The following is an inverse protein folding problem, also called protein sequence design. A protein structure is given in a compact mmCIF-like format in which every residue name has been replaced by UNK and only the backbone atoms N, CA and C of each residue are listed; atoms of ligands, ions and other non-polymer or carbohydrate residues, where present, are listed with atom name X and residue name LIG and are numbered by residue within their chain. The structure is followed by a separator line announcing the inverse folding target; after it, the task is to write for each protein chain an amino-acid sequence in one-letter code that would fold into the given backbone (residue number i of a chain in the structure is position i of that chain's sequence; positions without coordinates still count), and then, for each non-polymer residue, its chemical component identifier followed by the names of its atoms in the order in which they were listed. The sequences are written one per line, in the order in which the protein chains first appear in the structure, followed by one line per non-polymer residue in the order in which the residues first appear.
data_IF_392840899125
#
_entry.id   IF_392840899125
#
_cell.length_a   1.000
_cell.length_b   1.000
_cell.length_c   1.000
_cell.angle_alpha   90.00
_cell.angle_beta   90.00
_cell.angle_gamma   90.00
#
_symmetry.space_group_name_H-M   'P 1'
#
loop_
_entity.id
_entity.type
_entity.pdbx_description
1 polymer ?
#
# COMPACT_ATOMS: atom_id res chain seq x y z
N UNK A 1 -0.16 14.20 -22.98
CA UNK A 1 -0.75 13.11 -22.84
C UNK A 1 -2.14 12.81 -23.48
N UNK A 2 -3.01 14.38 -24.19
CA UNK A 2 -3.94 14.38 -24.93
C UNK A 2 -3.46 13.76 -26.47
N UNK A 3 -2.11 13.14 -27.17
CA UNK A 3 -1.80 12.98 -28.36
C UNK A 3 -1.89 11.22 -28.07
N UNK A 4 -1.80 10.78 -27.10
CA UNK A 4 -1.99 9.09 -26.89
C UNK A 4 -3.45 8.76 -26.31
N UNK A 5 -4.23 9.63 -26.61
CA UNK A 5 -5.98 9.17 -26.10
C UNK A 5 -6.46 8.75 -27.73
N UNK A 6 -6.29 9.99 -28.96
CA UNK A 6 -6.83 10.04 -29.85
C UNK A 6 -6.04 9.28 -30.78
N UNK A 7 -4.81 8.38 -30.54
CA UNK A 7 -4.40 7.13 -31.43
C UNK A 7 -4.80 5.49 -31.07
N UNK A 8 -5.37 5.70 -29.72
CA UNK A 8 -5.95 4.29 -29.01
C UNK A 8 -7.39 4.31 -30.08
N UNK A 9 -7.99 5.20 -30.76
CA UNK A 9 -9.52 4.70 -30.96
C UNK A 9 -9.77 6.36 -31.63
N UNK A 10 -11.07 6.64 -32.27
CA UNK A 10 -12.18 7.30 -32.41
C UNK A 10 -12.74 7.65 -30.66
N UNK A 11 -13.11 9.27 -30.41
CA UNK A 11 -14.01 8.98 -29.27
C UNK A 11 -15.14 8.18 -29.47
N UNK A 12 -15.65 7.84 -30.77
CA UNK A 12 -16.52 7.25 -30.93
C UNK A 12 -16.67 5.42 -29.77
N UNK A 13 -15.19 5.27 -30.71
CA UNK A 13 -14.50 3.41 -30.16
C UNK A 13 -14.50 3.57 -28.80
N UNK A 14 -14.10 4.53 -28.33
CA UNK A 14 -13.32 4.65 -26.82
C UNK A 14 -15.00 4.99 -25.75
N UNK A 15 -16.01 5.75 -25.94
CA UNK A 15 -17.01 5.61 -25.35
C UNK A 15 -17.84 4.54 -24.56
N UNK A 16 -17.37 3.38 -25.87
CA UNK A 16 -17.92 2.21 -24.79
C UNK A 16 -17.25 1.56 -23.48
N UNK A 17 -16.21 2.08 -23.30
CA UNK A 17 -15.64 1.70 -21.90
C UNK A 17 -16.78 2.82 -20.34
N UNK A 18 -17.20 3.75 -21.06
CA UNK A 18 -18.23 4.76 -20.25
C UNK A 18 -19.54 4.08 -20.41
N UNK A 19 -20.01 3.38 -20.98
CA UNK A 19 -21.46 2.52 -21.00
C UNK A 19 -21.47 1.97 -19.79
N UNK A 20 -22.05 1.88 -18.79
CA UNK A 20 -22.13 0.82 -17.99
C UNK A 20 -23.18 -0.67 -18.42
N UNK A 21 -23.63 -0.03 -19.15
CA UNK A 21 -24.78 -1.25 -19.98
C UNK A 21 -24.01 -2.27 -20.66
N UNK A 22 -22.90 -1.88 -21.20
CA UNK A 22 -21.95 -2.75 -21.95
C UNK A 22 -21.37 -3.80 -21.73
N UNK A 23 -21.88 -4.82 -22.47
CA UNK A 23 -21.67 -6.43 -22.13
C UNK A 23 -20.05 -6.36 -21.90
N UNK A 24 -19.60 -7.20 -20.88
CA UNK A 24 -18.16 -7.72 -20.65
C UNK A 24 -17.48 -8.48 -22.20
N UNK A 25 -18.12 -9.41 -23.19
CA UNK A 25 -17.76 -9.53 -24.36
C UNK A 25 -17.50 -8.43 -25.34
N UNK A 26 -17.84 -7.08 -25.47
CA UNK A 26 -17.93 -6.26 -26.10
C UNK A 26 -16.87 -5.06 -25.81
N UNK A 27 -16.54 -4.85 -24.48
CA UNK A 27 -15.25 -4.29 -23.73
C UNK A 27 -13.80 -5.06 -24.11
N UNK A 28 -14.25 -6.54 -23.92
CA UNK A 28 -12.75 -7.03 -24.42
C UNK A 28 -12.50 -6.93 -26.31
N UNK A 29 -13.76 -6.77 -26.48
CA UNK A 29 -13.49 -6.81 -28.32
C UNK A 29 -12.97 -5.52 -28.64
N UNK A 30 -13.98 -4.25 -27.44
CA UNK A 30 -13.37 -3.12 -27.85
C UNK A 30 -11.57 -2.79 -27.46
N UNK A 31 -11.21 -3.46 -26.47
CA UNK A 31 -10.16 -3.33 -26.05
C UNK A 31 -9.21 -3.94 -26.55
N UNK A 32 -9.25 -5.16 -27.26
CA UNK A 32 -8.50 -5.98 -28.27
C UNK A 32 -8.86 -5.15 -29.89
N UNK A 33 -9.22 -4.15 -30.10
CA UNK A 33 -9.55 -2.93 -31.11
C UNK A 33 -8.12 -2.10 -31.06
N UNK A 34 -8.65 -1.42 -29.63
CA UNK A 34 -7.51 -0.40 -29.38
C UNK A 34 -6.22 -0.76 -29.53
N UNK A 35 -5.58 -1.86 -28.81
CA UNK A 35 -4.32 -2.45 -28.69
C UNK A 35 -4.13 -3.11 -30.00
N UNK A 36 -4.96 -3.50 -30.67
CA UNK A 36 -4.15 -3.77 -32.40
C UNK A 36 -4.16 -2.48 -32.77
N UNK A 37 -4.83 -1.50 -33.04
CA UNK A 37 -4.41 0.06 -33.67
C UNK A 37 -3.12 0.58 -33.04
N UNK A 38 -3.10 0.16 -31.67
CA UNK A 38 -1.79 0.63 -31.25
C UNK A 38 -0.70 -0.62 -31.55
N UNK A 39 -0.31 -1.29 -31.69
CA UNK A 39 0.46 -2.40 -32.24
C UNK A 39 0.79 -1.92 -33.82
N UNK A 40 -0.44 -1.81 -34.52
CA UNK A 40 -0.16 -1.27 -35.92
C UNK A 40 -0.02 -0.15 -36.35
N UNK A 41 -0.19 0.95 -35.54
CA UNK A 41 0.61 2.11 -35.40
C UNK A 41 2.62 2.21 -34.95
N UNK A 42 3.14 0.49 -34.85
CA UNK A 42 4.16 0.56 -34.44
C UNK A 42 4.20 0.42 -32.77
N UNK A 43 3.81 0.56 -31.99
CA UNK A 43 3.32 1.18 -30.68
C UNK A 43 3.87 -0.52 -29.72
N UNK A 44 4.71 -0.38 -28.35
CA UNK A 44 4.43 -1.55 -27.54
C UNK A 44 2.98 -1.62 -26.70
N UNK A 45 2.87 -2.39 -26.34
CA UNK A 45 1.33 -2.17 -25.49
C UNK A 45 1.70 -2.96 -24.04
N UNK A 46 2.32 -2.21 -22.80
CA UNK A 46 2.39 -2.45 -21.63
C UNK A 46 1.32 -2.58 -20.52
N UNK A 47 1.26 -3.63 -19.99
CA UNK A 47 -0.36 -3.23 -19.00
C UNK A 47 0.45 -4.18 -17.55
N UNK A 48 0.67 -2.72 -16.63
CA UNK A 48 0.43 -3.01 -15.25
C UNK A 48 -0.35 -3.24 -14.53
N UNK A 49 -0.49 -4.56 -14.02
CA UNK A 49 -1.47 -5.62 -13.31
C UNK A 49 -1.03 -5.16 -11.90
N UNK A 50 -2.11 -4.01 -10.81
CA UNK A 50 -1.47 -3.84 -9.67
C UNK A 50 -2.17 -4.56 -8.85
N UNK A 51 -1.79 -5.80 -7.54
CA UNK A 51 -2.54 -6.00 -6.68
C UNK A 51 -2.88 -7.64 -7.14
N UNK A 52 -2.28 -8.59 -8.40
CA UNK A 52 -3.35 -8.90 -8.96
C UNK A 52 -3.15 -10.64 -8.15
N UNK A 53 -2.51 -11.31 -7.43
CA UNK A 53 -3.00 -11.58 -6.28
C UNK A 53 -4.44 -11.79 -5.54
N UNK A 54 -4.51 -10.28 -5.24
CA UNK A 54 -5.52 -10.08 -4.31
C UNK A 54 -6.83 -9.66 -4.99
N UNK A 55 -6.92 -9.85 -5.93
CA UNK A 55 -8.34 -9.72 -7.12
C UNK A 55 -9.29 -10.72 -6.52
N UNK A 56 -10.44 -10.08 -6.16
CA UNK A 56 -11.11 -11.51 -5.59
C UNK A 56 -12.72 -11.60 -6.10
N UNK A 57 -12.71 -10.80 -7.41
CA UNK A 57 -13.88 -10.76 -7.94
C UNK A 57 -13.43 -11.80 -9.56
N UNK A 58 -11.62 -12.36 -9.90
CA UNK A 58 -11.36 -12.99 -10.81
C UNK A 58 -12.11 -14.43 -10.97
N UNK A 59 -12.59 -14.79 -12.31
CA UNK A 59 -13.14 -16.13 -12.54
C UNK A 59 -11.75 -16.81 -13.59
N UNK A 60 -11.50 -18.07 -13.84
CA UNK A 60 -10.82 -18.88 -14.81
C UNK A 60 -11.45 -17.73 -16.39
N UNK A 61 -12.39 -17.40 -16.56
CA UNK A 61 -12.56 -16.95 -18.06
C UNK A 61 -12.10 -15.54 -17.46
N UNK A 62 -12.06 -14.98 -16.92
CA UNK A 62 -11.17 -13.25 -16.60
C UNK A 62 -9.71 -13.90 -16.76
N UNK A 63 -8.95 -14.93 -16.30
CA UNK A 63 -7.40 -15.37 -17.26
C UNK A 63 -7.17 -15.81 -17.90
N UNK A 64 -8.32 -16.51 -19.23
CA UNK A 64 -8.62 -16.85 -20.13
C UNK A 64 -8.39 -16.26 -20.69
N UNK A 65 -8.87 -14.88 -20.82
CA UNK A 65 -9.39 -13.48 -21.71
C UNK A 65 -8.05 -12.74 -21.73
N UNK A 66 -7.23 -12.58 -20.30
CA UNK A 66 -5.73 -11.83 -20.20
C UNK A 66 -4.52 -12.66 -21.49
N UNK A 67 -4.90 -14.33 -21.00
CA UNK A 67 -4.13 -15.20 -21.77
C UNK A 67 -4.63 -15.04 -23.61
N UNK A 68 -5.49 -14.90 -24.28
CA UNK A 68 -6.32 -14.58 -25.48
C UNK A 68 -6.13 -13.44 -25.59
N UNK A 69 -5.89 -12.52 -25.07
CA UNK A 69 -5.74 -10.80 -25.35
C UNK A 69 -4.09 -11.32 -25.86
N UNK A 70 -2.64 -11.41 -24.93
CA UNK A 70 -1.71 -11.89 -25.33
C UNK A 70 -1.38 -12.46 -26.09
N UNK A 71 -1.93 -13.58 -26.60
CA UNK A 71 -1.92 -14.42 -27.90
C UNK A 71 -2.65 -13.24 -28.85
N UNK A 72 -3.50 -12.86 -29.20
CA UNK A 72 -4.02 -12.25 -30.35
C UNK A 72 -2.67 -10.98 -30.22
N UNK A 73 -2.59 -10.84 -30.16
CA UNK A 73 -1.56 -9.66 -29.86
C UNK A 73 0.23 -9.94 -29.33
N UNK A 74 0.48 -11.22 -29.65
CA UNK A 74 1.98 -11.42 -29.17
C UNK A 74 2.83 -11.12 -30.18
N UNK A 75 3.94 -10.80 -29.32
CA UNK A 75 5.13 -9.52 -29.40
C UNK A 75 4.74 -8.16 -29.37
N UNK A 76 3.85 -7.81 -29.38
CA UNK A 76 3.22 -6.34 -28.97
C UNK A 76 2.50 -6.05 -27.42
N UNK A 77 2.15 -7.10 -26.94
CA UNK A 77 1.41 -6.99 -25.64
C UNK A 77 1.94 -7.86 -24.42
N UNK A 78 2.55 -6.79 -23.59
CA UNK A 78 3.65 -7.21 -22.13
C UNK A 78 2.42 -6.99 -20.81
N UNK A 79 2.62 -7.84 -20.43
CA UNK A 79 2.09 -7.88 -18.95
C UNK A 79 3.25 -7.11 -18.12
N UNK A 80 2.90 -6.85 -16.69
CA UNK A 80 3.71 -6.81 -15.69
C UNK A 80 2.54 -6.64 -14.49
N UNK A 81 2.90 -7.71 -13.48
CA UNK A 81 1.83 -8.45 -12.90
C UNK A 81 2.61 -7.80 -11.09
N UNK A 82 1.72 -7.35 -10.38
CA UNK A 82 2.47 -6.81 -9.63
C UNK A 82 1.96 -7.14 -8.35
N UNK A 83 2.44 -8.26 -7.49
CA UNK A 83 1.88 -9.06 -6.89
C UNK A 83 2.75 -8.88 -4.37
N UNK A 84 1.86 -9.73 -4.12
CA UNK A 84 2.51 -8.76 -2.71
C UNK A 84 2.92 -10.58 -2.36
N UNK A 85 2.53 -11.39 -2.45
CA UNK A 85 2.71 -12.88 -1.87
C UNK A 85 3.42 -14.03 -3.13
N UNK A 86 3.58 -14.80 -2.01
CA UNK A 86 4.48 -15.66 -3.20
C UNK A 86 3.83 -16.47 -4.45
N UNK A 87 4.03 -16.43 -5.72
CA UNK A 87 3.97 -16.91 -6.33
C UNK A 87 3.93 -18.58 -6.81
N UNK A 88 5.11 -18.98 -6.67
CA UNK A 88 5.02 -20.53 -6.49
C UNK A 88 4.34 -21.21 -5.51
N UNK A 89 3.12 -20.43 -5.39
CA UNK A 89 2.23 -21.68 -4.84
C UNK A 89 1.26 -22.51 -5.76
N UNK A 90 1.25 -24.06 -5.11
CA UNK A 90 0.69 -24.54 -6.30
C UNK A 90 -1.02 -24.27 -6.03
N UNK A 91 -1.82 -23.84 -5.43
CA UNK A 91 -3.40 -23.53 -5.51
C UNK A 91 -3.58 -21.80 -6.60
N UNK A 92 -2.02 -21.19 -6.43
CA UNK A 92 -2.24 -19.83 -7.45
C UNK A 92 -2.35 -20.46 -8.52
N UNK A 93 -0.85 -21.29 -9.02
CA UNK A 93 -0.47 -21.90 -10.04
C UNK A 93 -1.81 -22.56 -10.87
N UNK A 94 -2.40 -23.47 -9.73
CA UNK A 94 -4.13 -23.56 -10.45
C UNK A 94 -5.04 -22.84 -10.70
N UNK A 95 -5.07 -21.65 -9.88
CA UNK A 95 -5.80 -21.07 -10.22
C UNK A 95 -6.03 -20.09 -11.61
N UNK A 96 -4.90 -19.77 -11.52
CA UNK A 96 -4.56 -19.08 -13.07
C UNK A 96 -4.58 -20.01 -14.56
N UNK A 97 -4.35 -21.07 -14.22
CA UNK A 97 -4.25 -22.00 -15.47
C UNK A 97 -3.15 -21.22 -16.20
N UNK A 98 -4.00 -21.58 -17.84
CA UNK A 98 -2.78 -20.88 -19.05
C UNK A 98 -2.39 -19.63 -19.29
N UNK A 99 -2.47 -18.94 -18.31
CA UNK A 99 -1.99 -17.62 -17.75
C UNK A 99 -0.66 -17.91 -16.94
N UNK A 100 -0.33 -18.69 -16.14
CA UNK A 100 0.59 -19.15 -15.16
C UNK A 100 1.75 -18.95 -15.69
N UNK A 101 1.81 -19.45 -17.49
CA UNK A 101 3.07 -19.38 -18.23
C UNK A 101 3.38 -18.02 -18.14
N UNK A 102 2.98 -17.00 -17.81
CA UNK A 102 2.95 -16.13 -18.46
C UNK A 102 3.70 -14.85 -17.49
N UNK A 103 2.98 -15.53 -16.24
CA UNK A 103 3.10 -15.00 -14.86
C UNK A 103 4.63 -15.48 -14.29
N UNK A 104 4.74 -16.90 -14.54
CA UNK A 104 6.47 -17.19 -14.41
C UNK A 104 7.24 -16.97 -15.26
N UNK A 105 6.47 -16.63 -16.30
CA UNK A 105 7.77 -16.35 -17.32
C UNK A 105 9.17 -15.25 -16.75
N UNK A 106 9.22 -14.17 -15.95
CA UNK A 106 9.77 -13.45 -15.75
C UNK A 106 9.51 -12.63 -14.62
N UNK A 107 10.27 -13.73 -13.24
CA UNK A 107 10.01 -13.05 -12.13
C UNK A 107 10.99 -12.72 -11.19
N UNK A 108 10.54 -11.13 -10.91
CA UNK A 108 11.70 -9.94 -10.31
C UNK A 108 11.04 -9.82 -9.66
N UNK A 109 11.73 -10.33 -8.04
CA UNK A 109 11.44 -9.89 -6.80
C UNK A 109 12.30 -8.20 -6.05
N UNK A 110 11.54 -7.64 -6.02
CA UNK A 110 11.44 -6.22 -5.09
C UNK A 110 11.72 -6.20 -3.54
N UNK A 111 13.06 -6.68 -3.57
CA UNK A 111 13.30 -6.90 -2.53
C UNK A 111 13.37 -5.37 -1.40
N UNK A 112 13.70 -5.60 -0.14
CA UNK A 112 14.03 -4.54 0.93
C UNK A 112 15.48 -4.07 0.77
N UNK A 113 15.72 -2.82 1.33
CA UNK A 113 17.04 -2.39 0.75
C UNK A 113 17.83 -2.48 1.40
N UNK A 114 19.47 -3.16 1.50
CA UNK A 114 20.34 -3.89 2.05
C UNK A 114 21.01 -2.51 2.90
N UNK A 115 21.96 -2.42 4.15
CA UNK A 115 22.08 -1.64 4.66
C UNK A 115 22.80 -0.29 4.05
N UNK A 116 23.47 -0.46 2.85
CA UNK A 116 23.89 0.36 2.04
C UNK A 116 22.82 1.15 1.63
N UNK A 117 22.46 0.67 0.69
CA UNK A 117 21.25 1.68 -0.17
C UNK A 117 19.97 2.17 0.91
N UNK A 118 19.56 1.70 2.19
CA UNK A 118 19.32 2.03 3.14
C UNK A 118 19.84 3.20 3.91
N UNK A 119 20.99 3.56 4.17
CA UNK A 119 21.33 4.70 4.09
C UNK A 119 21.47 5.79 3.15
N UNK A 120 22.27 5.46 1.84
CA UNK A 120 21.85 6.73 0.95
C UNK A 120 20.77 6.77 1.01
N UNK A 121 19.47 5.94 0.84
CA UNK A 121 17.79 6.68 0.42
C UNK A 121 17.32 7.24 1.84
N UNK A 122 18.05 7.06 3.17
CA UNK A 122 17.73 8.53 4.20
C UNK A 122 18.36 9.46 4.08
N UNK A 123 19.83 9.92 3.95
CA UNK A 123 20.44 10.80 2.80
C UNK A 123 19.14 11.63 1.78
N UNK A 124 19.05 11.01 0.80
CA UNK A 124 18.12 11.24 -0.33
C UNK A 124 17.22 12.15 0.40
N UNK A 125 16.38 11.33 0.89
CA UNK A 125 15.20 11.40 1.49
C UNK A 125 15.01 12.75 2.46
N UNK A 126 15.91 12.96 3.33
CA UNK A 126 16.73 14.07 4.61
C UNK A 126 16.79 15.38 3.54
N UNK A 127 17.61 15.20 2.38
CA UNK A 127 17.97 16.41 1.53
C UNK A 127 16.59 16.82 1.26
N UNK A 128 15.33 15.84 0.40
CA UNK A 128 14.47 16.05 -0.08
C UNK A 128 13.20 16.58 1.00
N UNK A 129 13.38 16.35 1.94
CA UNK A 129 12.22 17.13 2.73
C UNK A 129 13.17 18.24 3.59
N UNK A 130 14.16 18.74 3.83
CA UNK A 130 15.04 19.37 4.37
C UNK A 130 15.32 19.49 6.56
N UNK A 131 15.35 18.13 6.33
CA UNK A 131 16.08 17.32 7.35
C UNK A 131 17.11 17.36 7.57
N UNK A 132 17.78 17.59 8.78
CA UNK A 132 18.91 17.30 8.90
C UNK A 132 19.22 16.45 10.24
N UNK A 133 19.40 14.89 9.97
CA UNK A 133 19.40 14.08 10.87
C UNK A 133 21.61 13.56 11.41
N UNK A 134 20.97 13.56 12.80
CA UNK A 134 22.18 13.09 13.81
C UNK A 134 22.87 11.90 13.20
N UNK A 135 23.68 11.16 13.23
CA UNK A 135 24.86 9.98 13.15
C UNK A 135 23.57 8.57 14.16
N UNK A 136 23.68 9.60 15.65
CA UNK A 136 22.57 8.54 16.32
C UNK A 136 21.59 8.22 15.65
N UNK A 137 20.70 9.41 15.18
CA UNK A 137 18.93 9.59 14.17
C UNK A 137 19.14 8.29 12.99
N UNK A 138 20.36 8.57 12.48
CA UNK A 138 20.14 7.73 11.05
C UNK A 138 20.37 6.49 11.62
N UNK A 139 21.31 6.13 12.63
CA UNK A 139 21.29 4.49 13.72
C UNK A 139 20.45 4.47 14.21
N UNK A 140 19.57 4.92 15.05
CA UNK A 140 18.16 4.65 15.18
C UNK A 140 16.98 4.12 14.17
N UNK A 141 17.27 5.24 12.96
CA UNK A 141 16.11 4.73 12.10
C UNK A 141 16.03 3.31 11.30
N UNK A 142 17.36 3.50 11.05
CA UNK A 142 18.27 2.09 10.25
C UNK A 142 17.94 0.78 11.32
N UNK A 143 17.93 0.85 12.81
CA UNK A 143 17.60 -0.06 13.66
C UNK A 143 16.08 -0.36 13.43
N UNK A 144 15.29 0.60 13.74
CA UNK A 144 13.62 0.41 13.48
C UNK A 144 13.10 -0.19 12.42
N UNK A 145 13.19 0.62 11.43
CA UNK A 145 13.27 0.06 9.81
C UNK A 145 13.86 -0.38 8.75
N UNK A 146 15.17 -1.01 9.00
CA UNK A 146 15.94 -1.71 8.22
C UNK A 146 15.87 -1.04 6.52
N UNK A 147 15.72 -1.81 6.22
CA UNK A 147 15.65 -1.56 4.63
C UNK A 147 14.44 -0.86 3.69
N UNK A 148 13.25 -0.49 4.66
CA UNK A 148 11.93 -0.05 4.17
C UNK A 148 11.78 1.24 4.08
N UNK A 149 11.75 1.64 2.41
CA UNK A 149 12.04 3.10 2.14
C UNK A 149 10.72 3.66 2.79
N UNK A 150 9.84 3.09 2.67
CA UNK A 150 8.15 4.04 2.73
C UNK A 150 9.08 4.40 4.72
N UNK A 151 9.07 3.36 5.45
CA UNK A 151 9.60 3.33 7.01
C UNK A 151 10.72 4.47 6.92
N UNK A 152 11.26 4.66 6.19
CA UNK A 152 12.24 5.56 6.34
C UNK A 152 11.78 7.01 6.34
N UNK A 153 11.14 7.16 5.52
CA UNK A 153 10.66 8.28 4.69
C UNK A 153 9.43 8.85 5.75
N UNK A 154 8.96 8.02 6.41
CA UNK A 154 8.09 8.48 7.26
C UNK A 154 8.40 8.40 8.77
N UNK A 155 9.58 8.09 9.41
CA UNK A 155 10.84 7.99 9.91
C UNK A 155 11.42 9.33 9.96
N UNK A 156 11.68 9.83 9.25
CA UNK A 156 12.42 11.10 9.29
C UNK A 156 11.52 12.58 8.78
N UNK A 157 10.26 12.28 8.41
CA UNK A 157 9.07 12.88 9.12
C UNK A 157 8.95 13.36 10.28
N UNK A 158 9.22 12.10 11.12
CA UNK A 158 8.97 12.18 12.45
C UNK A 158 9.73 12.94 13.29
N UNK A 159 11.00 12.67 12.89
CA UNK A 159 12.11 13.36 13.16
C UNK A 159 12.14 14.62 13.08
N UNK A 160 11.70 15.12 11.90
CA UNK A 160 11.34 16.96 11.72
C UNK A 160 10.44 17.72 12.73
N UNK A 161 9.44 16.87 12.70
CA UNK A 161 8.57 17.43 13.60
C UNK A 161 8.75 17.49 15.40
N UNK A 162 9.57 16.56 15.40
CA UNK A 162 10.17 16.56 16.81
C UNK A 162 11.49 16.87 17.23
N UNK A 163 12.18 17.87 16.28
CA UNK A 163 13.36 18.87 16.45
C UNK A 163 12.48 20.21 17.14
N UNK A 164 11.73 20.57 17.45
CA UNK A 164 10.78 21.36 17.70
C UNK A 164 10.67 21.23 19.38
N UNK A 165 10.50 20.17 19.68
CA UNK A 165 10.78 19.49 21.46
C UNK A 165 12.43 18.84 21.21
N UNK A 166 13.25 19.65 22.28
CA UNK A 166 13.86 18.35 22.90
C UNK A 166 13.93 17.16 23.22
N UNK A 167 13.63 16.07 22.25
CA UNK A 167 13.61 14.90 22.86
C UNK A 167 14.94 14.15 22.80
N UNK A 168 15.02 13.54 24.14
CA UNK A 168 15.92 12.41 24.10
C UNK A 168 15.67 11.23 22.66
N UNK A 169 17.21 10.82 22.37
CA UNK A 169 16.92 9.67 21.39
C UNK A 169 16.32 8.55 22.11
N UNK A 170 15.82 7.95 23.32
CA UNK A 170 15.03 7.11 23.77
C UNK A 170 13.80 7.58 23.85
N UNK A 171 13.03 8.96 23.79
CA UNK A 171 11.95 9.37 23.67
C UNK A 171 11.12 9.32 22.03
N UNK A 172 12.32 9.71 21.01
CA UNK A 172 12.22 9.35 19.74
C UNK A 172 12.21 7.80 19.64
N UNK A 173 12.77 7.53 20.11
CA UNK A 173 12.28 5.53 19.74
C UNK A 173 11.28 5.48 19.96
N UNK A 174 10.61 5.68 21.42
CA UNK A 174 9.18 5.68 21.79
C UNK A 174 8.35 6.10 20.72
N UNK A 175 8.39 7.28 20.53
CA UNK A 175 7.75 8.04 19.70
C UNK A 175 7.75 7.18 18.32
N UNK A 176 8.23 7.13 17.57
CA UNK A 176 8.59 6.56 16.06
C UNK A 176 8.16 4.71 16.36
N UNK A 177 8.00 3.87 17.61
CA UNK A 177 7.65 2.71 18.27
C UNK A 177 6.21 2.90 18.01
N UNK A 178 5.65 3.96 18.86
CA UNK A 178 4.38 4.30 18.84
C UNK A 178 3.54 4.71 17.87
N UNK A 179 4.05 5.59 16.63
CA UNK A 179 3.60 6.05 15.67
C UNK A 179 2.76 4.69 14.58
N UNK A 180 1.29 5.12 14.72
CA UNK A 180 0.89 4.49 13.76
C UNK A 180 0.88 4.06 12.82
N UNK A 181 1.10 5.03 11.76
CA UNK A 181 1.57 5.20 10.65
C UNK A 181 2.72 3.75 9.68
N UNK A 182 4.19 4.15 10.81
CA UNK A 182 4.73 3.23 10.93
C UNK A 182 4.30 1.31 11.18
N UNK A 183 3.65 1.73 12.59
CA UNK A 183 2.82 0.02 13.56
C UNK A 183 1.91 -0.28 11.64
N UNK A 184 1.00 0.44 11.30
CA UNK A 184 0.44 -0.01 10.12
C UNK A 184 0.95 -1.08 8.98
N UNK A 185 1.98 0.48 8.78
CA UNK A 185 2.74 -0.32 7.38
C UNK A 185 3.34 -2.07 8.04
N UNK A 186 4.51 -1.84 9.40
CA UNK A 186 4.70 -3.16 9.60
C UNK A 186 3.77 -4.12 9.64
N UNK A 187 2.45 -3.89 10.13
CA UNK A 187 1.47 -4.69 10.13
C UNK A 187 1.22 -5.31 9.04
N UNK A 188 1.13 -4.41 8.11
CA UNK A 188 0.18 -4.59 6.42
C UNK A 188 1.42 -6.04 6.19
N UNK A 189 2.96 -6.01 6.11
CA UNK A 189 4.10 -6.10 5.51
C UNK A 189 3.69 -7.98 6.52
N UNK A 190 3.55 -8.00 7.54
CA UNK A 190 3.03 -9.09 8.27
C UNK A 190 1.99 -10.24 7.93
N UNK A 191 1.26 -9.14 7.61
CA UNK A 191 -0.33 -9.73 7.30
C UNK A 191 -0.93 -10.42 5.83
N UNK A 192 -0.06 -9.62 5.11
CA UNK A 192 -0.11 -10.39 3.70
C UNK A 192 1.16 -11.53 3.35
N UNK A 193 1.47 -12.11 4.42
CA UNK A 193 2.22 -13.45 4.43
C UNK A 193 1.37 -14.72 4.20
N UNK A 194 2.18 -15.51 3.85
CA UNK A 194 1.10 -17.07 4.08
C UNK A 194 1.14 -17.13 5.31
N UNK A 195 0.46 -18.29 5.71
CA UNK A 195 0.46 -19.14 6.95
C UNK A 195 1.72 -19.74 7.41
N UNK A 196 2.23 -20.14 7.11
CA UNK A 196 3.48 -21.24 7.00
C UNK A 196 4.78 -19.79 6.75
N UNK A 197 4.48 -18.80 6.17
CA UNK A 197 5.74 -17.73 6.47
C UNK A 197 5.19 -17.16 7.67
N UNK A 198 4.07 -16.51 8.01
CA UNK A 198 4.06 -16.00 9.00
C UNK A 198 4.35 -16.98 10.77
N UNK A 199 4.65 -18.20 10.72
CA UNK A 199 4.54 -19.51 11.64
C UNK A 199 6.38 -19.15 11.65
N UNK A 200 7.25 -19.09 10.16
CA UNK A 200 8.39 -19.06 10.67
C UNK A 200 9.02 -17.60 10.94
N UNK A 201 8.28 -16.69 10.70
CA UNK A 201 8.63 -15.04 11.08
C UNK A 201 8.70 -15.06 12.69
N UNK A 202 7.36 -15.77 13.23
CA UNK A 202 7.21 -16.03 14.73
C UNK A 202 8.27 -16.31 15.36
N UNK A 203 8.67 -17.63 14.75
CA UNK A 203 9.80 -18.65 15.47
C UNK A 203 11.01 -17.71 15.41
N UNK A 204 11.22 -17.45 13.89
CA UNK A 204 12.43 -16.31 14.11
C UNK A 204 12.97 -14.94 15.12
N UNK A 205 11.32 -14.52 15.16
CA UNK A 205 11.07 -13.17 15.95
C UNK A 205 11.77 -13.22 17.51
N UNK A 206 11.02 -14.31 17.86
CA UNK A 206 11.22 -15.56 19.35
C UNK A 206 12.60 -15.53 19.30
N UNK A 207 13.67 -15.45 18.37
CA UNK A 207 14.89 -16.02 18.64
C UNK A 207 15.06 -17.48 18.20
N UNK A 208 14.31 -18.59 17.50
CA UNK A 208 14.71 -19.55 16.78
C UNK A 208 15.78 -19.62 16.35
N UNK A 209 16.67 -20.98 16.10
CA UNK A 209 17.60 -21.19 15.21
C UNK A 209 16.70 -21.33 13.73
N UNK A 210 17.01 -20.90 12.49
CA UNK A 210 16.04 -21.83 11.52
C UNK A 210 17.10 -22.72 10.97
N UNK A 211 16.93 -23.99 11.05
CA UNK A 211 18.00 -24.97 10.30
C UNK A 211 17.23 -25.28 9.47
N UNK A 212 16.32 -25.31 8.33
CA UNK A 212 15.43 -26.19 7.30
C UNK A 212 15.73 -24.56 6.33
N UNK A 213 15.46 -24.98 5.12
CA UNK A 213 15.58 -24.06 3.97
C UNK A 213 13.56 -24.50 3.33
N UNK A 214 12.84 -24.28 4.02
CA UNK A 214 11.67 -24.27 3.20
C UNK A 214 11.46 -22.99 2.09
N UNK A 215 10.55 -23.17 1.53
CA UNK A 215 10.20 -22.41 0.17
C UNK A 215 10.11 -21.08 0.85
N UNK A 216 9.11 -21.05 1.75
CA UNK A 216 8.77 -19.56 2.43
C UNK A 216 10.08 -19.21 3.53
N UNK A 217 11.20 -19.72 3.94
CA UNK A 217 12.38 -18.91 4.34
C UNK A 217 13.22 -18.80 2.92
N UNK A 218 13.11 -19.26 1.63
CA UNK A 218 13.84 -18.60 0.85
C UNK A 218 13.14 -17.84 0.20
N UNK A 219 12.32 -17.45 0.48
CA UNK A 219 10.77 -16.43 -0.30
C UNK A 219 11.41 -14.94 0.84
N UNK A 220 11.04 -15.45 1.96
CA UNK A 220 11.45 -14.04 3.04
C UNK A 220 12.84 -13.53 2.79
N UNK A 221 13.76 -14.77 2.77
CA UNK A 221 15.11 -14.08 2.66
C UNK A 221 15.53 -13.04 1.40
N UNK A 222 14.84 -13.90 -0.17
CA UNK A 222 14.86 -12.95 -1.57
C UNK A 222 14.26 -11.38 -1.19
N UNK A 223 12.99 -11.59 -0.64
CA UNK A 223 12.36 -10.15 -0.19
C UNK A 223 12.84 -9.31 0.88
N UNK A 224 14.09 -9.75 1.40
CA UNK A 224 14.48 -9.24 2.34
C UNK A 224 14.17 -8.92 3.64
N UNK A 225 12.93 -9.72 4.15
CA UNK A 225 12.31 -9.90 5.28
C UNK A 225 12.99 -10.58 6.50
N UNK A 226 13.70 -11.04 5.89
CA UNK A 226 15.08 -11.83 6.85
C UNK A 226 16.28 -11.64 6.35
N UNK A 227 17.23 -11.44 7.36
CA UNK A 227 18.90 -11.36 7.06
C UNK A 227 19.41 -12.15 7.97
N UNK A 228 20.83 -12.44 7.93
CA UNK A 228 21.58 -13.18 8.94
C UNK A 228 22.18 -11.72 9.63
N UNK A 229 22.60 -11.94 11.47
CA UNK A 229 23.42 -11.01 11.69
C UNK A 229 24.80 -11.55 11.27
N UNK A 230 25.68 -10.42 12.11
CA UNK A 230 27.25 -10.48 12.07
C UNK A 230 27.70 -12.38 12.69
N UNK A 231 26.95 -12.92 13.57
CA UNK A 231 27.02 -13.80 14.62
C UNK A 231 26.67 -15.30 13.74
N UNK A 232 25.70 -14.57 12.20
CA UNK A 232 24.76 -15.86 11.55
C UNK A 232 23.20 -16.59 12.39
N UNK A 233 22.82 -15.79 12.75
CA UNK A 233 21.66 -15.83 13.43
C UNK A 233 20.26 -15.08 12.29
N UNK A 234 19.70 -15.62 12.28
CA UNK A 234 18.84 -15.22 10.93
C UNK A 234 17.79 -14.30 11.94
N UNK A 235 17.61 -12.81 11.22
CA UNK A 235 16.68 -11.93 12.28
C UNK A 235 15.23 -11.53 11.18
N UNK A 236 14.42 -10.49 11.38
CA UNK A 236 13.77 -9.71 10.67
C UNK A 236 14.22 -8.38 10.60
N UNK A 237 13.68 -7.92 9.51
CA UNK A 237 14.05 -6.82 8.91
C UNK A 237 14.34 -5.23 9.92
N UNK A 238 14.18 -5.37 11.31
CA UNK A 238 14.02 -4.33 11.96
C UNK A 238 13.08 -4.43 12.99
N UNK A 239 13.13 -3.51 13.95
CA UNK A 239 12.53 -3.84 15.52
C UNK A 239 11.27 -3.37 15.71
N UNK A 240 10.86 -2.40 14.93
CA UNK A 240 9.32 -1.99 14.64
C UNK A 240 8.40 -3.30 13.70
N UNK A 241 9.38 -4.19 12.80
CA UNK A 241 8.26 -5.16 12.33
C UNK A 241 8.40 -6.52 13.25
N UNK A 242 9.71 -6.72 14.03
CA UNK A 242 9.42 -7.34 15.41
C UNK A 242 8.38 -7.38 16.10
N UNK A 243 8.47 -6.57 16.51
CA UNK A 243 6.99 -5.96 17.14
C UNK A 243 5.87 -5.97 16.89
N UNK A 244 5.20 -5.72 15.72
CA UNK A 244 3.99 -6.48 14.82
C UNK A 244 4.09 -8.04 14.76
N UNK A 245 5.25 -8.73 14.21
CA UNK A 245 5.08 -10.05 14.46
C UNK A 245 4.62 -10.41 15.83
N UNK A 246 5.21 -10.16 16.89
CA UNK A 246 5.31 -10.22 18.31
C UNK A 246 3.83 -10.20 19.28
N UNK A 247 3.77 -9.11 18.97
CA UNK A 247 2.26 -7.88 19.36
C UNK A 247 1.16 -8.52 18.65
N UNK A 248 0.98 -9.36 17.57
CA UNK A 248 -0.31 -10.66 17.21
C UNK A 248 -0.82 -11.39 18.69
N UNK A 249 0.11 -11.67 19.75
CA UNK A 249 -0.37 -12.59 20.83
C UNK A 249 -1.46 -11.44 21.33
N UNK A 250 -2.10 -10.56 21.18
CA UNK A 250 -3.03 -9.62 22.32
C UNK A 250 -4.06 -9.17 22.04
N UNK A 251 -4.60 -9.37 20.49
CA UNK A 251 -5.46 -8.53 19.71
C UNK A 251 -6.85 -9.38 20.46
N UNK A 252 -7.26 -9.05 21.46
CA UNK A 252 -8.79 -9.30 21.63
C UNK A 252 -9.19 -7.98 21.63
N UNK A 253 -10.12 -8.18 20.80
CA UNK A 253 -11.42 -7.53 19.75
C UNK A 253 -12.33 -7.41 21.19
N UNK A 254 -12.55 -7.11 22.20
CA UNK A 254 -14.03 -6.26 22.68
C UNK A 254 -14.73 -5.69 21.68
N UNK A 255 -16.14 -6.43 21.71
CA UNK A 255 -17.21 -6.18 20.61
C UNK A 255 -17.60 -4.95 21.14
N UNK A 256 -18.36 -3.79 20.46
CA UNK A 256 -18.67 -2.68 20.48
C UNK A 256 -19.94 -2.96 21.31
N UNK A 257 -20.29 -1.76 22.16
CA UNK A 257 -21.91 -0.85 22.45
C UNK A 257 -21.55 0.49 22.20
N UNK A 258 -22.82 0.49 21.26
CA UNK A 258 -22.58 1.90 21.03
C UNK A 258 -23.50 3.10 22.25
N UNK A 259 -22.60 4.15 21.73
CA UNK A 259 -23.64 5.43 22.39
C UNK A 259 -22.63 6.88 20.98
N UNK A 260 -23.95 7.18 20.74
CA UNK A 260 -23.57 8.44 19.87
C UNK A 260 -22.70 9.60 20.16
N UNK A 261 -22.14 10.37 18.62
CA UNK A 261 -21.57 11.51 19.08
C UNK A 261 -20.57 11.68 19.35
N UNK A 262 -19.62 10.63 19.54
CA UNK A 262 -17.76 11.03 19.84
C UNK A 262 -17.38 11.54 18.97
N UNK A 263 -16.27 12.86 19.49
CA UNK A 263 -15.22 13.25 18.36
C UNK A 263 -14.42 12.55 17.79
N UNK A 264 -14.18 12.34 16.82
CA UNK A 264 -12.65 11.85 16.50
C UNK A 264 -12.01 12.89 16.05
N UNK A 265 -11.09 12.34 16.72
CA UNK A 265 -9.19 13.67 16.49
C UNK A 265 -8.50 12.30 16.65
N UNK A 266 -6.99 13.14 15.81
CA UNK A 266 -5.66 12.37 15.48
C UNK A 266 -4.55 12.69 16.74
N UNK A 267 -4.14 11.50 17.98
CA UNK A 267 -3.61 11.91 18.43
C UNK A 267 -2.10 12.88 17.88
N UNK A 268 -1.85 14.19 18.43
CA UNK A 268 -0.62 14.61 17.39
C UNK A 268 0.60 13.88 17.77
N UNK A 269 0.79 13.32 18.30
CA UNK A 269 1.73 12.55 18.88
C UNK A 269 2.34 11.21 18.44
N UNK A 270 1.21 10.58 18.65
CA UNK A 270 1.58 9.22 17.83
C UNK A 270 0.66 9.22 16.81
N UNK A 271 -0.36 9.93 15.95
CA UNK A 271 -1.16 9.80 14.68
C UNK A 271 -2.12 8.99 14.65
N UNK A 272 -2.49 8.71 15.89
CA UNK A 272 -3.35 7.38 16.26
C UNK A 272 -5.01 7.93 16.21
N UNK A 273 -6.11 7.52 15.48
CA UNK A 273 -7.17 7.69 15.14
C UNK A 273 -7.92 7.46 16.48
N UNK A 274 -8.65 8.58 17.40
CA UNK A 274 -8.89 8.29 18.60
C UNK A 274 -10.41 8.55 18.00
N UNK A 275 -11.74 7.73 18.79
CA UNK A 275 -12.86 7.99 18.83
C UNK A 275 -13.59 7.32 20.33
N UNK A 276 -14.22 8.41 20.99
CA UNK A 276 -14.52 8.68 22.50
C UNK A 276 -13.40 7.54 23.18
N UNK A 277 -12.36 8.37 22.80
CA UNK A 277 -10.86 8.19 23.67
C UNK A 277 -10.81 6.37 23.56
N UNK A 278 -10.68 6.04 22.33
CA UNK A 278 -10.69 4.40 22.00
C UNK A 278 -9.80 4.98 20.89
N UNK A 279 -8.53 3.68 20.59
CA UNK A 279 -7.80 3.95 19.57
C UNK A 279 -9.09 3.41 18.29
N UNK A 280 -9.20 3.68 16.93
CA UNK A 280 -10.46 3.29 16.19
C UNK A 280 -9.20 2.57 14.92
N UNK A 281 -8.31 3.42 14.77
CA UNK A 281 -7.02 2.87 13.73
C UNK A 281 -7.21 1.86 12.63
N UNK A 282 -7.88 0.50 13.57
CA UNK A 282 -7.47 -0.73 12.87
C UNK A 282 -8.49 -0.84 11.95
N UNK A 283 -9.90 -0.05 11.59
CA UNK A 283 -10.82 -0.12 10.44
C UNK A 283 -10.50 0.20 9.68
N UNK A 284 -9.50 0.95 9.54
CA UNK A 284 -9.47 1.66 8.28
C UNK A 284 -8.23 0.82 7.81
N UNK A 285 -7.94 0.95 6.17
CA UNK A 285 -6.98 1.02 5.28
C UNK A 285 -6.14 1.71 5.08
N UNK A 286 -4.86 1.72 5.25
CA UNK A 286 -3.35 3.06 4.86
C UNK A 286 -4.19 4.28 4.15
N UNK A 287 -4.76 3.87 2.92
CA UNK A 287 -5.47 5.13 2.49
C UNK A 287 -6.01 5.74 2.90
N UNK A 288 -7.49 4.91 3.63
CA UNK A 288 -8.28 5.46 3.95
C UNK A 288 -7.65 6.09 5.74
N UNK A 289 -7.14 5.86 5.93
CA UNK A 289 -6.00 6.39 7.48
C UNK A 289 -5.48 7.34 6.28
N UNK A 290 -4.63 8.02 6.01
CA UNK A 290 -3.78 9.01 5.17
C UNK A 290 -4.80 9.73 5.48
N UNK A 291 -5.78 9.73 4.08
CA UNK A 291 -7.15 10.83 3.94
C UNK A 291 -7.87 11.02 5.13
N UNK A 292 -8.28 10.43 6.06
CA UNK A 292 -8.52 10.91 7.49
C UNK A 292 -7.87 11.58 8.51
N UNK A 293 -6.90 10.92 8.65
CA UNK A 293 -5.77 11.87 9.49
C UNK A 293 -5.27 13.15 9.01
N UNK A 294 -5.64 13.29 7.51
CA UNK A 294 -5.23 14.55 6.59
C UNK A 294 -6.48 15.85 6.99
N UNK A 295 -7.82 14.73 7.03
CA UNK A 295 -8.96 15.33 7.25
C UNK A 295 -9.19 16.40 8.70
N UNK A 296 -8.52 15.38 9.88
CA UNK A 296 -9.03 15.30 11.07
C UNK A 296 -7.37 16.71 11.50
N UNK A 297 -6.37 16.51 11.18
CA UNK A 297 -5.54 17.88 11.17
C UNK A 297 -6.35 18.89 10.69
N UNK A 298 -7.21 19.44 9.42
CA UNK A 298 -7.57 20.22 8.80
C UNK A 298 -9.06 20.14 9.04
N UNK A 299 -9.82 20.09 9.74
CA UNK A 299 -11.54 20.45 9.93
C UNK A 299 -11.67 21.41 9.47
N UNK A 300 -12.94 21.27 9.32
CA UNK A 300 -13.58 22.34 8.31
C UNK A 300 -12.85 22.86 7.06
N UNK A 301 -11.87 22.34 6.34
CA UNK A 301 -11.30 22.79 5.31
C UNK A 301 -11.73 21.65 4.13
N UNK A 302 -11.38 22.32 2.50
CA UNK A 302 -12.04 22.05 1.57
C UNK A 302 -11.03 21.36 1.17
N UNK A 303 -10.88 20.23 1.04
CA UNK A 303 -9.36 19.27 0.08
C UNK A 303 -10.36 18.60 -1.01
N UNK A 304 -9.54 19.31 -2.12
CA UNK A 304 -9.70 19.00 -3.44
C UNK A 304 -9.34 17.66 -4.20
N UNK A 305 -9.95 17.08 -5.13
CA UNK A 305 -9.71 15.75 -5.51
C UNK A 305 -7.65 15.96 -5.98
N UNK A 306 -7.37 16.97 -6.35
CA UNK A 306 -6.09 17.18 -6.64
C UNK A 306 -5.20 17.01 -5.12
N UNK A 307 -5.93 17.78 -3.90
CA UNK A 307 -5.15 17.64 -2.47
C UNK A 307 -5.44 16.33 -2.21
N UNK A 308 -6.33 15.25 -2.36
CA UNK A 308 -6.40 14.11 -2.27
C UNK A 308 -5.44 12.92 -2.73
N UNK A 309 -5.28 13.67 -4.23
CA UNK A 309 -4.27 12.67 -4.98
C UNK A 309 -3.25 12.71 -4.39
N UNK A 310 -2.67 13.84 -4.05
CA UNK A 310 -1.08 14.22 -3.50
C UNK A 310 -0.90 13.55 -1.97
N UNK A 311 -2.01 13.46 -1.34
CA UNK A 311 -2.21 12.78 -0.17
C UNK A 311 -1.88 11.49 -0.42
N UNK A 312 -2.56 10.50 -1.59
CA UNK A 312 -2.67 9.08 -1.55
C UNK A 312 -1.57 8.89 -2.21
N UNK A 313 -0.68 9.33 -3.55
CA UNK A 313 -0.07 9.09 -4.04
C UNK A 313 1.31 9.81 -4.32
N UNK A 314 1.43 11.09 -3.60
CA UNK A 314 2.38 12.26 -3.71
C UNK A 314 2.55 13.54 -4.86
N UNK A 315 3.00 14.18 -4.50
CA UNK A 315 3.30 14.76 -5.78
C UNK A 315 3.85 14.80 -7.05
N UNK A 316 4.71 14.21 -7.16
CA UNK A 316 5.33 13.36 -8.29
C UNK A 316 4.75 12.10 -8.58
N UNK A 317 3.20 11.79 -8.67
CA UNK A 317 2.38 10.95 -9.05
C UNK A 317 2.57 10.92 -11.05
N UNK A 318 3.18 10.66 -11.41
CA UNK A 318 2.86 11.10 -12.87
C UNK A 318 1.59 10.76 -13.50
N UNK A 319 0.72 10.58 -13.35
CA UNK A 319 -0.87 10.24 -13.42
C UNK A 319 -1.63 10.99 -13.03
N UNK A 320 -2.16 11.73 -13.64
CA UNK A 320 -3.34 12.19 -12.52
C UNK A 320 -4.30 10.82 -12.84
N UNK A 321 -4.66 10.67 -11.09
CA UNK A 321 -5.78 9.61 -10.45
C UNK A 321 -6.81 9.81 -11.07
N UNK A 322 -7.70 8.47 -11.32
CA UNK A 322 -8.75 8.48 -11.82
C UNK A 322 -9.86 9.10 -10.71
N UNK A 323 -10.44 10.57 -11.07
CA UNK A 323 -11.47 10.82 -9.66
C UNK A 323 -12.74 9.79 -9.62
N UNK A 324 -12.60 8.82 -10.00
CA UNK A 324 -13.12 7.47 -9.31
C UNK A 324 -12.62 6.61 -8.18
N UNK A 325 -11.30 6.29 -8.31
CA UNK A 325 -10.74 5.74 -7.78
C UNK A 325 -10.71 6.68 -6.46
N UNK A 326 -10.37 7.93 -6.32
CA UNK A 326 -10.40 8.76 -5.31
C UNK A 326 -11.76 8.82 -4.24
N UNK A 327 -13.13 8.16 -5.31
CA UNK A 327 -14.28 8.58 -4.84
C UNK A 327 -14.81 7.51 -4.26
N UNK A 328 -13.87 6.21 -4.73
CA UNK A 328 -14.43 4.89 -4.05
C UNK A 328 -13.70 4.86 -2.90
N UNK A 329 -12.84 5.29 -2.59
CA UNK A 329 -11.98 5.71 -1.36
C UNK A 329 -12.74 6.13 -0.04
N UNK A 330 -13.26 7.50 -0.46
CA UNK A 330 -14.10 8.19 0.00
C UNK A 330 -15.64 7.75 0.19
N UNK A 331 -15.72 6.99 -0.74
CA UNK A 331 -17.33 5.84 -0.26
C UNK A 331 -16.91 4.86 0.52
N UNK A 332 -16.03 4.62 0.48
CA UNK A 332 -15.34 3.31 1.65
C UNK A 332 -15.10 3.87 3.03
N UNK A 333 -14.44 4.98 3.00
CA UNK A 333 -14.07 5.59 4.34
C UNK A 333 -15.47 6.47 5.06
N UNK A 334 -16.31 6.62 4.33
CA UNK A 334 -17.76 7.43 4.53
C UNK A 334 -18.71 6.35 5.51
N UNK A 335 -18.63 4.70 4.94
CA UNK A 335 -19.51 3.81 5.17
C UNK A 335 -18.93 3.35 6.25
N UNK A 336 -16.98 3.25 6.57
CA UNK A 336 -16.78 3.22 8.09
C UNK A 336 -16.46 4.00 9.08
N UNK A 337 -16.89 5.18 8.57
CA UNK A 337 -16.92 6.21 9.64
C UNK A 337 -18.72 6.26 10.32
N UNK A 338 -19.63 5.85 9.37
CA UNK A 338 -20.88 5.38 9.61
C UNK A 338 -20.84 4.15 10.55
N UNK A 339 -20.40 3.25 10.62
CA UNK A 339 -20.12 2.16 11.51
C UNK A 339 -19.36 2.69 13.00
N UNK A 340 -18.94 3.09 12.75
CA UNK A 340 -18.11 3.97 14.04
C UNK A 340 -19.11 5.12 14.58
N UNK A 341 -20.75 5.42 13.77
CA UNK A 341 -20.86 6.06 14.73
C UNK A 341 -20.79 8.03 14.46
N UNK A 342 -20.01 8.12 13.70
CA UNK A 342 -19.58 9.30 13.41
C UNK A 342 -20.53 9.76 11.44
N UNK A 343 -21.67 9.61 11.67
CA UNK A 343 -22.06 9.57 10.50
C UNK A 343 -22.25 11.22 10.27
N UNK A 344 -22.01 11.88 8.82
CA UNK A 344 -22.39 12.70 8.29
C UNK A 344 -21.23 14.12 8.55
N UNK A 345 -20.16 13.75 9.33
CA UNK A 345 -19.33 14.24 9.13
C UNK A 345 -18.64 14.52 8.12
N UNK A 346 -18.07 13.56 6.82
CA UNK A 346 -17.25 13.42 5.86
C UNK A 346 -18.72 14.02 4.21
N UNK A 347 -18.26 15.72 4.24
CA UNK A 347 -19.16 16.16 3.16
C UNK A 347 -18.60 15.78 1.81
N UNK A 348 -19.40 15.73 1.06
CA UNK A 348 -18.93 15.93 -0.90
C UNK A 348 -19.69 17.61 -1.04
N UNK A 349 -18.37 18.25 -1.13
CA UNK A 349 -18.87 19.43 -1.82
C UNK A 349 -18.53 19.22 -3.64
N UNK A 350 -19.68 19.64 -3.94
CA UNK A 350 -20.04 19.36 -5.44
C UNK A 350 -19.12 20.57 -6.39
N UNK A 351 -18.53 19.44 -7.18
CA UNK A 351 -17.14 20.51 -8.17
C UNK A 351 -16.46 20.89 -7.35
N UNK A 352 -16.26 20.16 -6.33
CA UNK A 352 -15.18 21.02 -5.57
C UNK A 352 -14.09 20.26 -4.97
N UNK A 353 -14.43 19.33 -4.28
CA UNK A 353 -13.98 18.41 -3.78
C UNK A 353 -14.50 17.70 -1.93
N UNK A 354 -13.91 17.59 -0.96
CA UNK A 354 -14.50 16.70 0.72
C UNK A 354 -13.90 17.98 1.45
N UNK A 355 -14.69 17.60 2.30
CA UNK A 355 -14.75 18.16 3.80
C UNK A 355 -14.99 17.44 5.37
N UNK A 356 -14.06 17.53 6.12
CA UNK A 356 -14.80 17.21 7.52
C UNK A 356 -15.27 18.01 8.10
N UNK A 357 -16.59 17.73 9.05
CA UNK A 357 -17.14 18.83 9.80
C UNK A 357 -16.95 18.16 11.16
N UNK A 358 -16.50 18.76 12.21
CA UNK A 358 -16.90 17.98 13.48
C UNK A 358 -18.16 18.65 13.80
N UNK A 359 -19.07 17.90 14.31
CA UNK A 359 -20.06 18.86 15.35
C UNK A 359 -20.09 19.36 15.92
N UNK A 360 -20.14 20.48 16.08
CA UNK A 360 -19.94 21.57 17.63
C UNK A 360 -20.73 21.47 18.63
#
# INVERSE_FOLDING_TARGET
MGDCYQKLGSDGELAIFDDETASYPRLLEALKKCFRKAADEGYEVLLFLGEFDELSFTSPIFYNNLRSLWGSLSSRLHYIFLMREDITDQEKITRWGDLTELVLQNVVYISLLNAKDASYVTEKISEELGVSLSEEEKTLLSQLFGGHPYMIRVGVRVVDKADGERHSLEDLKKLLLGYYELKSVARGVFDVQTAEAKEHLKSIADGQKVTDQPESIVFLRKMGLISKDNQGHTMVFGELFKQAILGTKNGGTKAIQAPSNGDLKVDEQTGAVVFNGRTVEEKFTRQEYLILSAFLQKTNTLFTRDDIGDILWGKQAYEKYSDWAIDQVISKLRKKLEILGSKGNLLTVKGKGYKFVTSS
#
